data_IF_201310018603
#
_entry.id   IF_201310018603
#
_cell.length_a   1.000
_cell.length_b   1.000
_cell.length_c   1.000
_cell.angle_alpha   90.00
_cell.angle_beta   90.00
_cell.angle_gamma   90.00
#
_symmetry.space_group_name_H-M   'P 1'
#
loop_
_entity.id
_entity.type
_entity.pdbx_description
1 polymer ?
#
# COMPACT_ATOMS: atom_id res chain seq x y z
N UNK A 1 -16.18 -15.95 -19.65
CA UNK A 1 -14.72 -14.59 -19.94
C UNK A 1 -13.70 -15.29 -19.26
N UNK A 2 -12.89 -15.63 -20.10
CA UNK A 2 -11.43 -16.15 -19.55
C UNK A 2 -10.72 -15.32 -19.03
N UNK A 3 -10.83 -15.51 -17.61
CA UNK A 3 -10.03 -15.27 -16.04
C UNK A 3 -8.09 -14.61 -16.63
N UNK A 4 -7.95 -13.62 -16.61
CA UNK A 4 -6.00 -12.99 -16.89
C UNK A 4 -5.69 -13.84 -15.37
N UNK A 5 -4.40 -14.08 -15.50
CA UNK A 5 -3.69 -13.69 -14.30
C UNK A 5 -2.05 -14.01 -14.88
N UNK A 6 -0.96 -13.71 -13.86
CA UNK A 6 0.13 -13.94 -14.10
C UNK A 6 0.72 -15.45 -14.30
N UNK A 7 1.72 -15.86 -14.90
CA UNK A 7 2.12 -17.00 -15.39
C UNK A 7 2.89 -17.87 -14.85
N UNK A 8 3.97 -17.61 -13.99
CA UNK A 8 4.69 -18.34 -12.93
C UNK A 8 4.24 -18.33 -11.55
N UNK A 9 4.17 -18.88 -10.72
CA UNK A 9 4.26 -19.34 -9.34
C UNK A 9 2.75 -18.72 -8.66
N UNK A 10 2.88 -18.12 -7.74
CA UNK A 10 1.87 -17.91 -6.65
C UNK A 10 0.93 -19.57 -5.66
N UNK A 11 0.33 -19.06 -5.11
CA UNK A 11 -0.26 -19.72 -4.06
C UNK A 11 -1.80 -19.43 -3.86
N UNK A 12 -2.53 -20.03 -3.41
CA UNK A 12 -4.11 -19.86 -2.95
C UNK A 12 -4.43 -19.85 -1.36
N UNK A 13 -4.12 -18.65 -0.60
CA UNK A 13 -4.26 -18.66 0.67
C UNK A 13 -5.93 -18.56 0.82
N UNK A 14 -6.91 -19.39 2.36
CA UNK A 14 -7.72 -18.79 2.45
C UNK A 14 -7.60 -17.56 2.54
N UNK A 15 -9.01 -17.06 1.80
CA UNK A 15 -9.19 -15.19 1.51
C UNK A 15 -9.94 -14.48 2.93
N UNK A 16 -10.67 -15.59 3.91
CA UNK A 16 -11.28 -14.76 4.96
C UNK A 16 -11.28 -13.28 4.89
N UNK A 17 -12.23 -12.86 3.44
CA UNK A 17 -13.16 -11.84 3.41
C UNK A 17 -14.12 -11.52 4.50
N UNK A 18 -13.82 -11.59 5.59
CA UNK A 18 -15.26 -11.35 6.21
C UNK A 18 -15.94 -9.91 6.55
N UNK A 19 -15.04 -8.62 6.26
CA UNK A 19 -15.78 -7.69 6.40
C UNK A 19 -16.06 -7.14 5.24
N UNK A 20 -15.90 -8.02 3.71
CA UNK A 20 -16.40 -7.25 2.65
C UNK A 20 -17.80 -6.92 1.99
N UNK A 21 -18.76 -6.95 2.82
CA UNK A 21 -20.41 -6.38 2.65
C UNK A 21 -20.18 -5.65 3.41
N UNK A 22 -19.65 -5.35 4.87
CA UNK A 22 -19.55 -4.06 5.86
C UNK A 22 -19.40 -2.76 5.30
N UNK A 23 -19.98 -1.67 5.31
CA UNK A 23 -19.98 -0.61 4.91
C UNK A 23 -19.02 0.40 5.34
N UNK A 24 -18.17 1.01 4.97
CA UNK A 24 -17.22 2.04 5.93
C UNK A 24 -17.64 2.83 6.89
N UNK A 25 -17.40 3.04 8.06
CA UNK A 25 -17.36 3.46 9.49
C UNK A 25 -16.43 5.01 9.26
N UNK A 26 -16.96 5.39 9.81
CA UNK A 26 -15.91 7.11 10.22
C UNK A 26 -15.41 6.48 11.31
N UNK A 27 -14.43 6.66 11.67
CA UNK A 27 -13.58 6.20 12.83
C UNK A 27 -13.46 7.35 13.65
N UNK A 28 -13.40 7.04 14.67
CA UNK A 28 -14.05 8.49 16.27
C UNK A 28 -12.36 9.13 15.78
N UNK A 29 -12.01 10.69 16.18
CA UNK A 29 -10.66 11.43 16.49
C UNK A 29 -9.93 10.39 17.80
N UNK A 30 -9.07 10.56 17.25
CA UNK A 30 -8.24 10.03 19.00
C UNK A 30 -7.62 11.13 19.73
N UNK A 31 -7.50 11.08 20.91
CA UNK A 31 -7.06 12.53 22.07
C UNK A 31 -5.49 12.70 21.79
N UNK A 32 -4.89 12.01 20.63
CA UNK A 32 -3.73 12.48 20.54
C UNK A 32 -3.40 11.63 19.01
N UNK A 33 -3.13 12.57 18.31
CA UNK A 33 -2.61 12.37 17.08
C UNK A 33 -1.14 12.07 16.66
N UNK A 34 -0.72 10.60 16.04
CA UNK A 34 0.58 10.92 15.86
C UNK A 34 1.32 10.69 14.43
N UNK A 35 2.26 11.43 14.00
CA UNK A 35 2.88 11.68 12.57
C UNK A 35 4.02 10.91 12.79
N UNK A 36 4.79 10.15 12.42
CA UNK A 36 5.71 9.24 11.89
C UNK A 36 6.39 10.43 10.59
N UNK A 37 7.31 11.01 10.75
CA UNK A 37 8.18 11.61 9.74
C UNK A 37 8.62 10.92 8.43
N UNK A 38 8.80 9.34 8.40
CA UNK A 38 9.17 8.60 7.68
C UNK A 38 7.36 7.04 7.03
N UNK A 39 6.64 7.97 6.69
CA UNK A 39 5.42 7.75 5.68
C UNK A 39 5.56 7.13 4.25
N UNK A 40 6.58 7.01 4.06
CA UNK A 40 7.03 6.78 2.52
C UNK A 40 8.19 6.27 2.29
N UNK A 41 8.90 5.29 0.98
CA UNK A 41 9.78 5.25 0.64
C UNK A 41 10.94 6.25 0.29
N UNK A 42 12.02 6.36 0.41
CA UNK A 42 12.90 7.80 0.41
C UNK A 42 13.61 8.25 1.86
N UNK A 43 13.74 9.54 1.83
CA UNK A 43 14.61 10.84 2.80
C UNK A 43 12.60 11.20 3.65
N UNK A 44 12.85 10.42 4.80
CA UNK A 44 11.75 11.20 5.64
C UNK A 44 11.37 12.88 5.76
N UNK A 45 10.22 13.08 5.81
CA UNK A 45 10.37 14.31 5.48
C UNK A 45 9.94 15.09 7.09
N UNK A 46 10.19 16.51 6.31
CA UNK A 46 11.48 17.84 7.80
C UNK A 46 10.06 18.57 8.37
N UNK A 47 9.67 18.49 9.59
CA UNK A 47 8.81 19.40 10.33
C UNK A 47 9.13 20.45 9.99
N UNK A 48 7.92 21.04 9.49
CA UNK A 48 7.37 22.36 9.68
C UNK A 48 6.87 23.53 10.94
N UNK A 49 6.67 22.59 11.37
CA UNK A 49 5.85 22.96 12.88
C UNK A 49 6.60 22.46 14.25
N UNK A 50 6.44 23.51 15.19
CA UNK A 50 7.34 23.32 16.48
C UNK A 50 5.93 23.48 17.98
N UNK A 51 6.41 22.71 19.01
CA UNK A 51 5.60 22.69 20.02
C UNK A 51 5.03 23.91 20.18
N UNK A 52 3.20 23.98 20.61
CA UNK A 52 2.57 25.05 20.57
C UNK A 52 2.11 25.60 19.79
N UNK A 53 2.38 24.90 18.41
CA UNK A 53 1.69 25.77 17.46
C UNK A 53 0.69 24.36 17.12
N UNK A 54 -0.60 25.68 16.52
CA UNK A 54 -2.32 25.43 16.42
C UNK A 54 -2.55 25.02 14.93
N UNK A 55 -2.78 23.36 15.01
CA UNK A 55 -3.12 23.59 13.66
C UNK A 55 -4.42 23.02 13.08
N UNK A 56 -4.91 22.86 11.61
CA UNK A 56 -6.08 22.66 11.47
C UNK A 56 -6.03 21.02 10.72
N UNK A 57 -7.33 20.75 10.58
CA UNK A 57 -7.30 19.75 9.60
C UNK A 57 -6.71 19.73 8.35
N UNK A 58 -5.68 19.56 7.52
CA UNK A 58 -5.04 19.98 6.37
C UNK A 58 -3.75 20.69 6.45
N UNK A 59 -3.30 21.44 7.73
CA UNK A 59 -2.18 22.05 7.73
C UNK A 59 -0.83 21.38 7.75
N UNK A 60 -0.26 21.66 6.85
CA UNK A 60 1.09 21.09 6.43
C UNK A 60 1.99 21.19 8.10
N UNK A 61 2.27 19.75 7.90
CA UNK A 61 2.99 18.90 9.28
C UNK A 61 4.94 19.16 8.91
N UNK A 62 4.95 18.50 7.71
CA UNK A 62 6.26 18.43 7.17
C UNK A 62 6.51 18.60 5.90
N UNK A 63 7.52 19.06 5.48
CA UNK A 63 7.70 19.35 3.58
C UNK A 63 8.42 17.59 3.78
N UNK A 64 8.49 17.69 2.20
CA UNK A 64 9.98 16.88 1.83
C UNK A 64 10.59 17.02 1.86
N UNK A 65 11.58 15.98 2.57
CA UNK A 65 12.85 16.18 2.97
C UNK A 65 13.89 15.98 1.78
N UNK A 66 13.29 15.50 0.41
CA UNK A 66 14.23 15.34 -0.98
C UNK A 66 13.53 14.83 -1.98
N UNK A 67 13.84 14.53 -3.32
CA UNK A 67 13.30 13.87 -4.32
C UNK A 67 12.15 12.94 -4.39
N UNK A 68 12.75 12.01 -3.33
CA UNK A 68 11.83 11.04 -3.30
C UNK A 68 11.67 11.34 -1.76
N UNK A 69 10.74 11.76 -1.68
CA UNK A 69 9.87 11.96 -0.56
C UNK A 69 8.31 12.65 -1.09
N UNK A 70 7.50 12.70 0.25
CA UNK A 70 6.82 13.46 -0.04
C UNK A 70 6.10 14.17 1.84
N UNK A 71 5.58 15.46 1.60
CA UNK A 71 4.90 16.01 2.58
C UNK A 71 3.74 15.32 3.68
N UNK A 72 3.75 15.48 4.66
CA UNK A 72 2.66 15.20 5.55
C UNK A 72 1.57 16.35 6.18
N UNK A 73 0.51 16.31 6.42
CA UNK A 73 -0.26 16.85 6.66
C UNK A 73 -0.94 16.77 8.13
N UNK A 74 -2.04 17.27 8.54
CA UNK A 74 -2.51 17.46 10.03
C UNK A 74 -3.70 15.93 9.58
N UNK A 75 -4.14 15.65 10.33
CA UNK A 75 -5.52 14.43 10.07
C UNK A 75 -6.44 15.37 11.07
N UNK A 76 -6.60 16.37 12.19
CA UNK A 76 -6.71 16.86 12.93
C UNK A 76 -6.91 17.81 13.09
N UNK A 77 -7.57 18.84 14.12
CA UNK A 77 -7.44 20.18 14.73
C UNK A 77 -6.66 20.39 15.96
N UNK A 78 -5.96 20.51 16.67
CA UNK A 78 -5.37 20.95 17.89
C UNK A 78 -4.49 21.75 17.77
N UNK A 79 -3.16 21.10 18.94
CA UNK A 79 -1.85 21.77 19.92
C UNK A 79 -0.80 21.02 19.24
N UNK A 80 0.25 21.12 18.58
CA UNK A 80 1.38 20.56 18.41
C UNK A 80 1.76 20.22 19.66
N UNK A 81 2.04 19.06 20.59
CA UNK A 81 2.04 19.03 21.84
C UNK A 81 3.92 18.53 21.87
N UNK A 82 4.37 17.86 21.30
CA UNK A 82 5.98 17.50 20.78
C UNK A 82 6.39 17.07 19.61
N UNK A 83 7.84 17.29 18.79
CA UNK A 83 8.23 16.54 17.89
C UNK A 83 9.13 16.30 18.61
N UNK A 84 9.07 14.56 18.82
CA UNK A 84 9.78 13.79 19.71
C UNK A 84 9.97 12.41 18.41
N UNK A 85 9.69 11.01 19.40
CA UNK A 85 10.48 9.76 18.68
C UNK A 85 9.01 9.02 18.91
N UNK A 86 8.60 7.79 18.18
CA UNK A 86 7.63 6.95 18.31
C UNK A 86 7.71 5.99 17.78
N UNK A 87 7.38 4.74 18.25
CA UNK A 87 7.19 3.19 17.78
C UNK A 87 6.73 3.02 16.50
N UNK A 88 7.25 2.89 15.08
CA UNK A 88 6.31 2.68 14.38
C UNK A 88 6.32 1.10 14.23
N UNK A 89 5.58 0.44 12.95
CA UNK A 89 5.13 -0.86 12.68
C UNK A 89 6.53 -1.51 12.47
N UNK A 90 7.60 -1.33 12.15
CA UNK A 90 9.00 -2.39 12.07
C UNK A 90 9.14 -2.52 13.59
N UNK A 91 8.55 -1.83 14.58
CA UNK A 91 9.13 -1.98 15.97
C UNK A 91 10.23 -0.80 16.40
N UNK A 92 10.89 0.04 15.65
CA UNK A 92 11.39 0.46 15.76
C UNK A 92 11.28 2.00 16.22
N UNK A 93 11.69 3.17 17.56
CA UNK A 93 11.61 4.69 17.08
C UNK A 93 12.37 4.91 16.34
N UNK A 94 10.94 6.26 15.58
CA UNK A 94 11.31 6.79 14.34
C UNK A 94 10.57 8.34 14.93
N UNK A 95 11.52 9.40 14.11
CA UNK A 95 11.18 10.78 14.57
C UNK A 95 9.31 10.83 13.70
N UNK A 96 8.59 11.67 14.62
CA UNK A 96 7.32 12.13 14.86
C UNK A 96 6.65 13.43 15.44
N UNK A 97 5.78 13.99 15.13
CA UNK A 97 4.37 15.25 15.89
C UNK A 97 3.94 14.38 16.11
N UNK A 98 3.41 14.60 17.59
CA UNK A 98 2.44 14.35 18.02
C UNK A 98 1.62 15.74 18.28
N UNK A 99 0.07 15.48 18.12
CA UNK A 99 -0.56 16.53 17.96
C UNK A 99 -1.67 15.95 19.69
N UNK A 100 -2.39 17.20 20.30
CA UNK A 100 -3.53 16.98 20.86
C UNK A 100 -4.10 17.66 20.20
N UNK A 101 -5.10 16.42 20.31
CA UNK A 101 -6.50 16.90 19.33
C UNK A 101 -7.76 17.80 20.36
N UNK A 102 -8.05 19.15 19.68
CA UNK A 102 -9.07 19.62 20.34
C UNK A 102 -10.49 19.67 19.30
N UNK A 103 -10.47 19.35 18.10
CA UNK A 103 -11.41 19.29 17.42
C UNK A 103 -11.28 18.45 16.00
N UNK A 104 -11.72 18.84 14.90
CA UNK A 104 -12.31 18.93 13.67
C UNK A 104 -12.86 20.19 12.63
N UNK A 105 -11.48 21.03 12.87
CA UNK A 105 -11.65 22.36 12.27
C UNK A 105 -10.70 22.16 10.92
N UNK A 106 -11.40 22.65 9.95
CA UNK A 106 -10.85 22.23 8.13
C UNK A 106 -9.56 23.87 8.11
N UNK A 107 -8.52 23.32 6.78
CA UNK A 107 -8.75 24.62 6.42
C UNK A 107 -9.55 24.81 5.21
N UNK A 108 -10.27 25.94 5.04
CA UNK A 108 -11.01 26.30 4.12
C UNK A 108 -10.96 26.08 2.50
N UNK A 109 -9.54 26.08 2.59
CA UNK A 109 -8.97 25.83 1.03
C UNK A 109 -9.74 24.64 0.74
N UNK A 110 -9.75 23.16 1.55
CA UNK A 110 -10.19 21.76 1.57
C UNK A 110 -12.23 21.96 0.60
N UNK A 111 -12.28 21.59 -0.51
CA UNK A 111 -13.70 21.49 -0.58
C UNK A 111 -14.38 20.12 0.17
N UNK A 112 -15.34 20.16 0.59
CA UNK A 112 -15.95 19.00 2.27
C UNK A 112 -17.41 18.33 0.97
N UNK A 113 -17.30 19.31 -0.04
CA UNK A 113 -18.84 19.40 -0.56
C UNK A 113 -18.83 17.69 -0.99
N UNK A 114 -19.79 17.02 -1.62
CA UNK A 114 -20.05 15.49 -1.82
C UNK A 114 -20.55 15.37 -3.55
N UNK A 115 -20.55 16.76 -4.05
CA UNK A 115 -20.77 17.31 -5.45
C UNK A 115 -19.62 16.08 -6.55
N UNK A 116 -19.36 15.49 -7.07
CA UNK A 116 -18.42 14.90 -8.18
C UNK A 116 -17.90 15.83 -9.16
N UNK A 117 -16.67 16.21 -8.86
CA UNK A 117 -15.99 16.86 -9.82
C UNK A 117 -15.37 16.10 -10.90
N UNK A 118 -15.51 16.87 -12.36
CA UNK A 118 -15.18 16.54 -13.39
C UNK A 118 -14.02 16.78 -14.26
N UNK A 119 -13.20 15.98 -14.87
CA UNK A 119 -11.67 16.67 -15.46
C UNK A 119 -12.73 18.00 -16.68
N UNK A 120 -13.92 17.58 -16.95
CA UNK A 120 -14.45 18.15 -18.14
C UNK A 120 -14.94 19.64 -17.64
N UNK A 121 -15.38 19.61 -15.81
CA UNK A 121 -15.71 20.96 -15.59
C UNK A 121 -14.53 21.64 -15.19
N UNK A 122 -12.77 20.81 -15.77
CA UNK A 122 -11.76 21.86 -15.21
C UNK A 122 -10.88 21.95 -16.26
N UNK A 123 -11.14 22.61 -17.65
CA UNK A 123 -10.43 22.71 -18.57
C UNK A 123 -8.90 22.91 -18.32
N UNK A 124 -8.96 24.24 -17.95
CA UNK A 124 -7.31 24.84 -17.16
C UNK A 124 -6.20 23.54 -16.42
N UNK A 125 -6.81 22.56 -16.12
CA UNK A 125 -5.97 21.33 -15.70
C UNK A 125 -5.20 21.03 -16.76
N UNK A 126 -3.92 21.20 -16.78
CA UNK A 126 -2.74 20.52 -17.72
C UNK A 126 -1.96 19.25 -17.14
N UNK A 127 -1.33 18.30 -17.62
CA UNK A 127 -0.50 17.34 -17.05
C UNK A 127 0.43 17.75 -16.12
N UNK A 128 0.90 18.83 -16.55
CA UNK A 128 1.68 19.61 -14.98
C UNK A 128 1.43 19.78 -13.97
N UNK A 129 -0.21 20.69 -14.00
CA UNK A 129 -0.33 21.22 -12.77
C UNK A 129 -1.14 19.85 -12.03
N UNK A 130 -1.26 18.86 -12.35
CA UNK A 130 -2.11 17.47 -12.13
C UNK A 130 -0.77 16.79 -10.76
N UNK A 131 0.32 17.21 -11.72
CA UNK A 131 1.38 16.13 -11.09
C UNK A 131 1.79 17.02 -10.17
N UNK A 132 1.91 18.33 -10.33
CA UNK A 132 2.20 19.54 -9.22
C UNK A 132 0.77 18.94 -7.62
N UNK A 133 0.06 19.05 -8.33
CA UNK A 133 -1.24 18.92 -7.19
C UNK A 133 -1.13 17.64 -6.48
N UNK A 134 -0.91 16.48 -7.32
CA UNK A 134 0.00 15.22 -5.82
C UNK A 134 1.16 15.22 -5.62
N UNK A 135 1.88 16.12 -6.09
CA UNK A 135 3.19 16.14 -5.63
C UNK A 135 3.21 17.16 -3.94
N UNK A 136 2.25 17.96 -4.37
CA UNK A 136 1.67 19.25 -2.78
C UNK A 136 0.73 18.39 -1.80
N UNK A 137 0.27 17.86 -2.52
CA UNK A 137 -0.93 16.96 -1.52
C UNK A 137 -0.27 15.86 -0.83
N UNK A 138 0.95 15.35 -1.05
CA UNK A 138 1.37 14.39 -0.42
C UNK A 138 1.09 12.96 -0.59
N UNK A 139 0.53 12.97 -2.08
CA UNK A 139 0.08 11.44 -2.70
C UNK A 139 1.36 10.29 -2.88
N UNK A 140 0.96 9.11 -2.27
CA UNK A 140 1.86 7.85 -2.07
C UNK A 140 1.58 6.81 -2.38
N UNK A 141 1.96 5.70 -2.97
CA UNK A 141 1.35 4.71 -3.68
C UNK A 141 0.85 4.18 -2.12
N UNK A 142 -0.33 3.37 -2.16
CA UNK A 142 -1.54 3.43 -0.93
C UNK A 142 -1.55 1.94 -0.73
N UNK A 143 -1.33 0.69 -1.89
CA UNK A 143 -1.43 -0.20 -2.07
C UNK A 143 0.08 -1.51 -2.04
N UNK A 144 1.24 -0.74 -1.37
CA UNK A 144 2.39 -0.94 -1.10
C UNK A 144 3.32 -0.58 -0.49
N UNK A 145 4.38 -0.25 -1.13
CA UNK A 145 6.09 0.23 -0.66
C UNK A 145 5.65 2.01 -0.31
N UNK A 146 4.60 2.54 -0.45
CA UNK A 146 4.58 3.91 -0.29
C UNK A 146 5.58 4.89 -0.89
N UNK A 147 5.49 4.49 -2.76
CA UNK A 147 6.23 5.56 -3.08
C UNK A 147 5.76 6.57 -3.58
N UNK A 148 6.39 7.56 -3.45
CA UNK A 148 5.64 9.09 -4.23
C UNK A 148 5.13 9.01 -5.23
N UNK A 149 3.72 9.30 -5.74
CA UNK A 149 2.90 9.34 -6.78
C UNK A 149 3.61 10.14 -7.79
N UNK A 150 3.70 11.31 -7.96
CA UNK A 150 4.33 11.75 -8.72
C UNK A 150 5.38 11.74 -9.78
N UNK A 151 6.41 10.90 -8.71
CA UNK A 151 7.50 10.46 -9.27
C UNK A 151 7.24 9.09 -10.49
N UNK A 152 5.87 8.24 -9.90
CA UNK A 152 5.55 7.47 -11.32
C UNK A 152 5.32 8.18 -12.53
N UNK A 153 4.64 9.41 -12.50
CA UNK A 153 3.84 10.21 -13.43
C UNK A 153 5.20 11.12 -14.03
N UNK A 154 5.95 10.94 -13.91
CA UNK A 154 7.27 11.82 -14.20
C UNK A 154 8.44 10.67 -14.57
N UNK A 155 8.47 9.52 -15.62
CA UNK A 155 8.99 8.79 -16.50
C UNK A 155 10.68 9.25 -16.87
N UNK A 156 11.51 8.53 -15.94
CA UNK A 156 13.22 8.21 -16.43
C UNK A 156 12.86 8.76 -17.88
N UNK A 157 14.43 9.91 -18.55
CA UNK A 157 14.48 9.72 -20.14
C UNK A 157 14.56 8.61 -20.40
N UNK A 158 14.02 8.06 -21.60
CA UNK A 158 14.29 7.38 -22.74
C UNK A 158 13.01 6.44 -22.08
N UNK A 159 11.90 6.20 -21.12
CA UNK A 159 10.88 5.47 -20.95
C UNK A 159 9.67 5.96 -21.15
N UNK A 160 8.71 5.50 -21.32
CA UNK A 160 7.52 5.86 -22.49
C UNK A 160 6.50 5.10 -21.32
N UNK A 161 5.59 5.94 -21.02
CA UNK A 161 4.12 5.01 -20.51
C UNK A 161 3.65 4.90 -21.76
N UNK A 162 2.90 3.78 -21.94
CA UNK A 162 1.48 3.45 -22.64
C UNK A 162 0.15 3.62 -21.93
N UNK A 163 0.21 3.07 -20.86
CA UNK A 163 -1.30 2.96 -20.09
C UNK A 163 -1.42 3.12 -18.54
N UNK A 164 -1.72 3.65 -18.30
CA UNK A 164 -2.24 3.37 -16.38
C UNK A 164 -2.96 2.31 -16.05
N UNK A 165 -1.94 1.53 -15.15
CA UNK A 165 -3.14 0.20 -14.64
C UNK A 165 -2.95 0.25 -13.53
N UNK A 166 -5.03 0.50 -12.88
CA UNK A 166 -5.45 0.47 -11.75
C UNK A 166 -5.07 -0.59 -10.92
N UNK A 167 -4.82 -1.16 -9.75
CA UNK A 167 -4.87 -2.06 -8.89
C UNK A 167 -5.84 -2.26 -8.04
N UNK A 168 -6.89 -2.56 -8.19
CA UNK A 168 -8.23 -3.44 -7.67
C UNK A 168 -7.92 -4.75 -7.18
N UNK A 169 -7.61 -5.25 -7.31
CA UNK A 169 -6.68 -6.71 -7.03
C UNK A 169 -7.53 -7.14 -5.54
N UNK A 170 -6.41 -6.64 -4.48
CA UNK A 170 -6.63 -6.99 -3.03
C UNK A 170 -6.53 -8.47 -2.15
N UNK A 171 -5.05 -9.07 -3.22
CA UNK A 171 -5.25 -10.54 -3.04
C UNK A 171 -4.74 -10.76 -1.66
N UNK A 172 -4.44 -10.08 -0.96
CA UNK A 172 -3.95 -10.18 0.77
C UNK A 172 -5.31 -10.69 1.45
N UNK A 173 -5.12 -11.77 2.17
CA UNK A 173 -5.92 -12.50 2.98
C UNK A 173 -7.09 -11.68 4.17
N UNK A 174 -7.93 -11.38 4.11
CA UNK A 174 -8.82 -10.49 5.42
C UNK A 174 -8.73 -9.72 5.24
N UNK A 175 -8.24 -8.48 4.14
CA UNK A 175 -8.17 -6.78 3.91
C UNK A 175 -9.23 -7.03 2.72
N UNK A 176 -10.21 -5.54 3.13
CA UNK A 176 -11.12 -5.82 2.04
C UNK A 176 -11.28 -3.77 1.53
N UNK A 177 -10.98 -3.24 2.49
CA UNK A 177 -10.73 -1.47 2.51
C UNK A 177 -10.39 -1.34 0.83
N UNK A 178 -9.89 -1.84 0.03
CA UNK A 178 -10.02 -1.48 -1.75
C UNK A 178 -11.16 -1.70 -2.32
N UNK A 179 -11.70 -3.29 -2.02
CA UNK A 179 -12.74 -3.22 -1.55
C UNK A 179 -14.40 -2.48 -1.83
N UNK A 180 -14.22 -2.09 -0.48
CA UNK A 180 -15.13 -1.26 0.47
C UNK A 180 -15.49 0.08 -0.61
N UNK A 181 -14.01 0.69 -0.63
CA UNK A 181 -13.42 1.96 -1.26
C UNK A 181 -14.62 1.51 -3.03
N UNK A 182 -13.84 0.34 -3.86
CA UNK A 182 -14.48 0.37 -5.27
C UNK A 182 -15.63 0.48 -5.21
N UNK A 183 -16.73 -0.41 -4.17
CA UNK A 183 -18.21 -0.38 -3.84
C UNK A 183 -18.99 1.31 -3.70
N UNK A 184 -17.92 2.12 -2.64
CA UNK A 184 -19.25 3.46 -2.42
C UNK A 184 -18.24 4.54 -3.37
N UNK A 185 -17.01 4.65 -3.71
CA UNK A 185 -16.41 5.60 -4.48
C UNK A 185 -15.96 5.28 -5.85
N UNK A 186 -16.61 4.53 -6.54
CA UNK A 186 -16.37 3.99 -8.21
C UNK A 186 -16.00 5.42 -9.13
N UNK A 187 -16.95 6.45 -9.11
CA UNK A 187 -17.04 7.57 -9.83
C UNK A 187 -16.04 8.52 -9.45
N UNK A 188 -15.35 8.52 -8.17
CA UNK A 188 -14.41 9.25 -7.59
C UNK A 188 -12.75 8.41 -8.62
N UNK A 189 -12.91 7.23 -8.18
CA UNK A 189 -11.97 6.65 -8.90
C UNK A 189 -11.42 6.44 -10.43
N UNK A 190 -12.64 6.70 -10.87
CA UNK A 190 -13.00 6.73 -12.42
C UNK A 190 -12.20 7.84 -12.79
N UNK A 191 -12.18 8.92 -12.57
CA UNK A 191 -11.96 10.38 -12.63
C UNK A 191 -10.41 10.57 -11.83
N UNK A 192 -10.27 9.54 -10.79
CA UNK A 192 -8.80 10.11 -10.40
C UNK A 192 -8.13 9.19 -11.47
N UNK A 193 -8.37 7.96 -11.92
CA UNK A 193 -7.93 7.43 -13.59
C UNK A 193 -7.70 8.27 -14.68
N UNK A 194 -9.03 8.58 -14.98
CA UNK A 194 -8.82 9.62 -15.94
C UNK A 194 -7.33 10.70 -15.76
N UNK A 195 -7.54 11.13 -14.24
CA UNK A 195 -6.50 12.18 -13.73
C UNK A 195 -5.19 11.99 -14.19
N UNK A 196 -4.65 10.75 -13.92
CA UNK A 196 -3.92 9.55 -14.09
C UNK A 196 -2.94 10.17 -15.60
N UNK A 197 -4.27 8.98 -15.95
CA UNK A 197 -4.03 9.27 -17.76
C UNK A 197 -3.60 10.38 -18.43
N UNK A 198 -4.36 11.83 -18.11
CA UNK A 198 -3.56 12.97 -18.44
C UNK A 198 -2.54 13.41 -18.09
N UNK A 199 -2.03 13.02 -16.64
CA UNK A 199 -1.00 13.27 -15.98
C UNK A 199 0.03 12.49 -16.92
N UNK A 200 0.23 11.52 -17.26
CA UNK A 200 1.32 10.30 -17.69
C UNK A 200 1.18 10.73 -19.53
N UNK A 201 0.01 11.31 -19.95
CA UNK A 201 -0.07 11.56 -21.49
C UNK A 201 -0.22 10.39 -22.11
N UNK A 202 -1.30 9.60 -21.59
CA UNK A 202 -1.67 8.06 -21.87
C UNK A 202 -2.98 7.98 -22.38
N UNK A 203 -3.55 6.98 -23.17
CA UNK A 203 -4.86 7.01 -23.60
C UNK A 203 -5.34 5.87 -23.62
N UNK A 204 -4.55 5.23 -22.99
CA UNK A 204 -5.15 3.30 -22.52
C UNK A 204 -4.96 3.21 -21.24
N UNK A 205 -6.37 3.46 -20.47
CA UNK A 205 -5.87 2.79 -18.64
C UNK A 205 -6.62 1.67 -18.32
N UNK A 206 -6.67 0.49 -17.40
CA UNK A 206 -6.51 -0.69 -17.38
C UNK A 206 -7.46 -0.77 -15.59
N UNK A 207 -8.38 -1.26 -15.48
CA UNK A 207 -8.29 -1.60 -13.90
C UNK A 207 -8.68 -3.29 -13.75
N UNK A 208 -7.71 -3.92 -12.87
CA UNK A 208 -7.20 -5.02 -12.76
C UNK A 208 -8.17 -5.19 -11.16
N UNK A 209 -9.06 -6.19 -11.24
CA UNK A 209 -9.97 -6.35 -10.35
C UNK A 209 -10.03 -8.65 -10.53
N UNK A 210 -10.10 -9.42 -8.92
CA UNK A 210 -10.35 -10.16 -8.88
C UNK A 210 -11.46 -10.69 -8.90
N UNK A 211 -12.16 -11.83 -9.69
CA UNK A 211 -12.86 -12.90 -9.57
C UNK A 211 -13.97 -12.95 -8.29
N UNK A 212 -13.16 -12.86 -7.34
CA UNK A 212 -13.45 -12.84 -5.84
C UNK A 212 -14.91 -11.73 -5.52
N UNK A 213 -14.90 -10.60 -6.48
CA UNK A 213 -15.42 -9.25 -5.98
C UNK A 213 -16.57 -8.87 -7.97
N UNK A 214 -16.82 -9.92 -7.84
CA UNK A 214 -17.95 -10.06 -8.65
C UNK A 214 -19.12 -8.82 -8.81
N UNK A 215 -19.43 -8.45 -7.89
CA UNK A 215 -20.48 -7.32 -7.50
C UNK A 215 -19.46 -5.67 -8.56
N UNK A 216 -18.45 -5.50 -7.82
CA UNK A 216 -17.20 -4.73 -8.28
C UNK A 216 -16.81 -4.51 -9.80
N UNK A 217 -16.64 -5.90 -10.28
CA UNK A 217 -16.73 -6.03 -11.96
C UNK A 217 -17.41 -5.09 -12.53
N UNK A 218 -19.04 -5.56 -12.27
CA UNK A 218 -20.04 -5.30 -12.97
C UNK A 218 -20.31 -4.03 -12.75
N UNK A 219 -19.82 -3.19 -11.52
CA UNK A 219 -20.24 -1.47 -11.20
C UNK A 219 -19.18 -0.93 -12.04
N UNK A 220 -18.17 -1.52 -12.23
CA UNK A 220 -16.69 -0.65 -13.11
C UNK A 220 -17.35 -0.98 -14.55
N UNK A 221 -17.75 -2.19 -15.11
CA UNK A 221 -18.17 -2.46 -16.63
C UNK A 221 -19.20 -1.04 -16.89
N UNK A 222 -20.25 -1.52 -16.24
CA UNK A 222 -21.33 -0.63 -16.28
C UNK A 222 -20.69 1.03 -16.35
N UNK A 223 -20.33 1.30 -15.18
CA UNK A 223 -19.44 2.76 -15.38
C UNK A 223 -18.71 3.03 -16.72
N UNK A 224 -18.29 2.26 -17.03
CA UNK A 224 -17.53 2.19 -18.38
C UNK A 224 -17.84 1.92 -19.63
N UNK A 225 -18.92 1.78 -19.70
CA UNK A 225 -19.26 1.08 -21.26
C UNK A 225 -19.14 2.12 -22.30
N UNK A 226 -19.04 3.02 -22.01
CA UNK A 226 -19.46 4.06 -22.87
C UNK A 226 -17.79 4.99 -23.15
N UNK A 227 -16.66 4.15 -22.51
CA UNK A 227 -15.65 4.68 -22.68
C UNK A 227 -14.73 3.80 -23.01
N UNK A 228 -14.45 3.84 -24.37
CA UNK A 228 -13.22 2.77 -24.54
C UNK A 228 -11.59 2.96 -24.43
N UNK A 229 -11.43 3.90 -23.75
CA UNK A 229 -10.19 4.00 -23.36
C UNK A 229 -9.66 3.23 -22.39
N UNK A 230 -11.16 2.90 -21.46
CA UNK A 230 -10.72 2.18 -20.32
C UNK A 230 -11.07 0.24 -20.46
N UNK A 231 -10.28 -0.36 -19.75
CA UNK A 231 -11.11 -1.50 -19.84
C UNK A 231 -10.91 -2.38 -18.70
N UNK A 232 -11.84 -3.08 -18.10
CA UNK A 232 -12.13 -3.18 -17.06
C UNK A 232 -11.36 -5.17 -17.02
N UNK A 233 -10.48 -5.32 -16.42
CA UNK A 233 -9.48 -6.55 -16.28
C UNK A 233 -10.05 -7.56 -15.21
N UNK A 234 -11.24 -8.94 -15.61
CA UNK A 234 -11.40 -9.66 -14.37
C UNK A 234 -9.77 -10.57 -14.52
N UNK A 235 -9.63 -10.70 -12.98
CA UNK A 235 -8.47 -11.56 -12.94
C UNK A 235 -8.69 -12.47 -12.36
N UNK A 236 -8.07 -14.08 -12.22
CA UNK A 236 -8.25 -14.97 -11.80
C UNK A 236 -7.49 -14.85 -10.10
N UNK A 237 -8.42 -15.22 -8.80
CA UNK A 237 -7.70 -15.06 -7.73
C UNK A 237 -6.77 -16.26 -7.49
N UNK A 238 -5.47 -15.39 -7.25
CA UNK A 238 -4.35 -16.10 -7.24
C UNK A 238 -3.10 -15.02 -6.63
N UNK A 239 -2.64 -16.02 -5.28
CA UNK A 239 -1.57 -14.38 -4.52
C UNK A 239 -0.14 -14.74 -5.10
N UNK A 240 0.84 -13.77 -5.75
CA UNK A 240 0.14 -12.24 -5.08
C UNK A 240 -0.18 -11.57 -6.62
N UNK A 241 -1.11 -12.02 -7.20
CA UNK A 241 -1.62 -11.23 -8.50
C UNK A 241 -1.73 -9.69 -8.40
N UNK A 242 -2.36 -9.10 -7.32
CA UNK A 242 -1.52 -8.00 -7.03
C UNK A 242 -0.19 -7.16 -7.02
N UNK A 243 0.82 -8.17 -6.78
CA UNK A 243 1.40 -7.67 -6.71
C UNK A 243 1.99 -6.95 -8.17
N UNK A 244 2.69 -5.69 -8.28
CA UNK A 244 2.96 -4.68 -9.57
C UNK A 244 3.30 -5.45 -10.89
N UNK A 245 4.79 -6.06 -10.11
CA UNK A 245 5.24 -6.85 -11.76
C UNK A 245 4.33 -8.42 -12.35
N UNK A 246 3.22 -9.10 -11.18
CA UNK A 246 2.32 -9.71 -11.67
C UNK A 246 1.32 -9.47 -12.41
N UNK A 247 0.81 -8.04 -11.90
CA UNK A 247 -0.54 -7.23 -12.47
C UNK A 247 -0.20 -6.92 -13.60
N UNK A 248 0.85 -6.30 -14.29
CA UNK A 248 1.35 -6.15 -15.32
C UNK A 248 1.68 -7.26 -16.27
N UNK A 249 2.12 -8.37 -16.01
CA UNK A 249 2.35 -10.14 -16.71
C UNK A 249 0.73 -10.30 -17.05
N UNK A 250 -0.72 -10.17 -15.76
CA UNK A 250 -1.42 -10.35 -16.40
C UNK A 250 -2.34 -9.68 -17.03
N UNK A 251 -2.35 -8.32 -17.04
CA UNK A 251 -2.97 -7.34 -17.70
C UNK A 251 -2.57 -7.36 -18.67
N UNK A 252 -1.17 -6.71 -19.31
CA UNK A 252 -0.53 -6.46 -20.83
C UNK A 252 0.43 -7.45 -21.52
N UNK A 253 -0.01 -8.79 -20.42
CA UNK A 253 1.20 -9.86 -20.62
C UNK A 253 3.03 -9.11 -21.34
N UNK A 254 2.98 -8.34 -20.54
CA UNK A 254 4.40 -8.43 -20.83
C UNK A 254 5.20 -8.18 -19.27
N UNK A 255 6.62 -8.73 -18.98
CA UNK A 255 6.83 -9.21 -17.81
C UNK A 255 8.06 -8.08 -17.68
N UNK A 256 8.08 -7.47 -16.25
CA UNK A 256 8.83 -6.22 -16.14
C UNK A 256 10.24 -6.91 -16.03
N UNK A 257 11.06 -6.79 -16.51
CA UNK A 257 12.52 -7.46 -16.21
C UNK A 257 13.00 -7.25 -15.14
N UNK A 258 14.30 -7.85 -14.18
CA UNK A 258 15.24 -7.59 -13.47
C UNK A 258 15.78 -6.28 -12.57
N UNK A 259 15.42 -5.83 -11.69
CA UNK A 259 15.89 -4.92 -11.43
C UNK A 259 17.60 -4.04 -11.79
N UNK A 260 17.46 -3.19 -12.58
CA UNK A 260 16.88 -1.81 -12.01
C UNK A 260 15.59 -1.56 -12.79
N UNK A 261 15.13 -2.50 -13.34
CA UNK A 261 14.00 -2.27 -14.28
C UNK A 261 12.78 -2.01 -13.37
N UNK A 262 11.92 -1.14 -14.17
CA UNK A 262 10.28 -0.55 -13.37
C UNK A 262 9.16 -0.78 -14.39
N UNK A 263 7.97 -0.89 -14.04
CA UNK A 263 6.94 -1.11 -14.84
C UNK A 263 6.72 -0.38 -16.14
N UNK A 264 6.99 1.13 -15.99
CA UNK A 264 7.21 2.01 -17.49
C UNK A 264 8.14 1.24 -18.16
N UNK A 265 9.36 0.71 -18.26
CA UNK A 265 10.41 0.21 -18.85
C UNK A 265 9.31 -0.74 -20.04
N UNK A 266 8.51 -1.26 -19.63
CA UNK A 266 7.42 -2.30 -20.48
C UNK A 266 6.36 -1.27 -20.49
N UNK A 267 6.06 0.13 -20.42
CA UNK A 267 5.50 1.08 -21.01
C UNK A 267 3.76 1.18 -19.77
N UNK A 268 4.19 0.57 -18.65
CA UNK A 268 2.76 0.75 -17.91
C UNK A 268 3.70 1.43 -16.46
N UNK A 269 2.32 2.13 -15.96
CA UNK A 269 2.33 2.79 -14.56
C UNK A 269 1.09 2.26 -13.83
N UNK A 270 1.55 1.65 -12.82
CA UNK A 270 0.85 0.89 -12.20
C UNK A 270 0.09 1.26 -10.69
N UNK A 271 -0.97 2.01 -10.25
CA UNK A 271 -1.67 2.48 -8.97
C UNK A 271 -2.64 1.77 -8.48
N UNK A 272 -2.48 1.39 -7.33
CA UNK A 272 -3.56 1.19 -5.89
C UNK A 272 -5.17 1.89 -6.38
N UNK A 273 -6.08 1.41 -6.23
CA UNK A 273 -7.54 2.20 -6.22
C UNK A 273 -7.60 3.79 -4.83
N UNK A 274 -6.94 3.23 -4.00
CA UNK A 274 -7.11 4.12 -2.96
C UNK A 274 -6.20 5.52 -3.47
N UNK A 275 -5.28 5.26 -4.36
CA UNK A 275 -4.29 5.68 -5.01
C UNK A 275 -4.95 6.89 -5.63
N UNK A 276 -5.46 6.32 -6.76
CA UNK A 276 -6.74 6.84 -7.55
C UNK A 276 -7.55 7.84 -7.03
N UNK A 277 -8.30 6.97 -6.16
CA UNK A 277 -9.18 8.20 -5.21
C UNK A 277 -8.40 9.16 -4.33
N UNK A 278 -7.22 9.37 -4.20
CA UNK A 278 -6.54 10.37 -3.28
C UNK A 278 -6.25 11.03 -4.31
N UNK A 279 -5.80 10.62 -5.58
CA UNK A 279 -5.24 11.63 -6.85
C UNK A 279 -7.01 12.53 -6.80
N UNK A 280 -7.74 11.87 -7.19
CA UNK A 280 -9.50 12.64 -7.11
C UNK A 280 -9.27 13.46 -6.18
N UNK A 281 -9.37 13.49 -5.01
CA UNK A 281 -9.80 13.95 -3.55
C UNK A 281 -8.53 15.46 -3.67
N UNK A 282 -7.40 14.80 -4.14
CA UNK A 282 -5.73 15.87 -4.07
C UNK A 282 -6.48 17.12 -5.40
N UNK A 283 -6.07 16.94 -6.24
CA UNK A 283 -6.93 17.24 -7.44
C UNK A 283 -7.93 18.09 -8.00
N UNK A 284 -9.11 17.23 -7.06
CA UNK A 284 -10.49 17.94 -7.66
C UNK A 284 -11.07 19.02 -6.12
N UNK A 285 -10.29 18.17 -5.18
CA UNK A 285 -11.33 18.99 -3.72
C UNK A 285 -9.90 19.50 -3.20
N UNK A 286 -8.68 19.81 -3.56
CA UNK A 286 -7.39 20.50 -2.93
C UNK A 286 -7.44 19.81 -1.09
N UNK A 287 -7.81 18.59 -1.20
CA UNK A 287 -7.46 17.53 -0.32
C UNK A 287 -6.32 17.01 -0.06
N UNK A 288 -5.40 17.12 0.92
CA UNK A 288 -4.14 16.61 0.68
C UNK A 288 -4.14 14.99 1.70
N UNK A 289 -3.44 14.22 1.60
CA UNK A 289 -3.42 12.87 2.13
C UNK A 289 -3.60 12.53 3.66
N UNK A 290 -4.31 12.81 4.08
CA UNK A 290 -4.44 12.50 5.95
C UNK A 290 -5.36 11.67 6.35
N UNK A 291 -5.82 10.54 5.31
CA UNK A 291 -6.68 10.07 5.77
C UNK A 291 -7.07 8.54 4.92
N UNK A 292 -7.01 7.55 5.57
CA UNK A 292 -6.89 5.93 4.67
C UNK A 292 -8.10 5.31 5.45
N UNK A 293 -8.72 4.62 4.35
CA UNK A 293 -9.66 3.70 4.53
C UNK A 293 -8.54 2.07 5.39
N UNK A 294 -9.36 1.80 6.05
CA UNK A 294 -8.73 0.23 6.79
C UNK A 294 -9.19 -0.84 7.37
N UNK A 295 -9.28 -1.31 6.80
CA UNK A 295 -9.41 -2.91 7.20
C UNK A 295 -9.06 -2.74 8.97
N UNK A 296 -10.32 -3.11 9.77
CA UNK A 296 -10.06 -3.84 11.28
C UNK A 296 -10.51 -5.08 11.58
N UNK A 297 -9.56 -6.36 11.12
CA UNK A 297 -10.25 -7.57 11.30
C UNK A 297 -9.25 -8.96 11.88
N UNK A 298 -10.32 -10.11 11.74
CA UNK A 298 -9.60 -11.65 12.43
C UNK A 298 -10.47 -11.90 12.90
N UNK A 299 -10.42 -13.74 12.81
CA UNK A 299 -11.59 -14.56 13.31
C UNK A 299 -12.17 -14.19 14.30
N UNK A 300 -11.44 -14.00 15.28
CA UNK A 300 -12.46 -13.55 16.75
C UNK A 300 -12.65 -12.20 17.19
N UNK A 301 -11.73 -11.14 16.35
CA UNK A 301 -12.81 -9.71 16.82
C UNK A 301 -14.08 -9.89 16.23
N UNK A 302 -14.35 -8.71 17.79
CA UNK A 302 -15.89 -9.18 18.05
C UNK A 302 -17.06 -8.10 17.49
N UNK A 303 -16.24 -7.30 16.58
CA UNK A 303 -16.65 -6.11 15.31
C UNK A 303 -15.58 -5.95 14.53
N UNK A 304 -15.45 -6.90 13.68
CA UNK A 304 -14.75 -5.95 12.47
C UNK A 304 -14.99 -5.50 11.52
N UNK A 305 -14.54 -4.63 10.91
CA UNK A 305 -15.09 -3.54 9.83
C UNK A 305 -13.92 -2.67 9.16
N UNK A 306 -14.56 -2.36 8.40
CA UNK A 306 -13.97 -1.12 7.53
C UNK A 306 -14.28 0.48 8.04
N UNK A 307 -13.21 0.90 7.97
CA UNK A 307 -13.04 2.74 8.53
C UNK A 307 -12.20 3.79 7.85
N UNK A 308 -12.80 4.25 7.10
CA UNK A 308 -12.63 6.24 7.51
C UNK A 308 -11.68 6.31 8.09
N UNK A 309 -10.35 6.12 8.59
CA UNK A 309 -9.37 6.44 9.63
C UNK A 309 -8.62 7.88 9.29
N UNK A 310 -8.49 8.45 10.39
CA UNK A 310 -7.60 10.42 10.09
C UNK A 310 -6.42 9.30 10.74
N UNK A 311 -5.22 9.88 9.54
CA UNK A 311 -3.86 9.36 10.04
C UNK A 311 -3.34 9.85 11.72
N UNK A 312 -2.33 9.21 11.96
CA UNK A 312 -1.99 9.62 13.70
C UNK A 312 -2.94 8.73 14.34
N UNK A 313 -3.94 8.07 14.07
CA UNK A 313 -4.98 7.34 15.16
C UNK A 313 -3.83 5.77 15.69
N UNK A 314 -3.79 5.61 16.98
CA UNK A 314 -3.22 4.58 17.01
C UNK A 314 -4.51 3.12 16.80
N UNK A 315 -3.20 2.19 16.41
CA UNK A 315 -3.94 1.05 16.62
C UNK A 315 -4.96 0.79 17.96
N UNK A 316 -4.42 0.97 19.12
CA UNK A 316 -5.65 0.65 20.29
C UNK A 316 -6.64 1.08 19.83
N UNK A 317 -6.80 2.38 19.44
CA UNK A 317 -8.40 2.93 19.51
C UNK A 317 -8.74 2.29 18.56
N UNK A 318 -8.19 1.84 17.77
CA UNK A 318 -8.89 1.12 16.47
C UNK A 318 -9.55 0.12 16.57
N UNK A 319 -8.76 -1.44 17.19
CA UNK A 319 -9.14 -2.47 18.15
C UNK A 319 -10.39 -2.11 19.37
N UNK A 320 -10.13 -1.08 20.03
CA UNK A 320 -11.09 -1.08 21.26
C UNK A 320 -12.34 -0.88 20.51
N UNK A 321 -12.60 0.19 19.25
CA UNK A 321 -13.37 0.51 18.54
C UNK A 321 -14.32 -0.60 18.15
N UNK A 322 -13.39 -2.04 17.66
CA UNK A 322 -14.16 -3.61 17.04
C UNK A 322 -13.99 -4.35 18.55
N UNK A 323 -13.75 -4.00 19.84
CA UNK A 323 -14.04 -4.53 21.09
C UNK A 323 -13.61 -5.30 21.67
N UNK A 324 -12.28 -4.69 21.61
CA UNK A 324 -10.88 -4.90 21.95
C UNK A 324 -10.23 -6.09 21.84
N UNK A 325 -8.93 -6.53 21.82
CA UNK A 325 -8.12 -7.81 21.19
C UNK A 325 -8.93 -9.18 22.28
N UNK A 326 -9.51 -9.86 20.94
CA UNK A 326 -10.11 -11.59 21.75
C UNK A 326 -8.76 -11.76 22.91
N UNK A 327 -9.77 -13.11 23.43
CA UNK A 327 -8.65 -13.68 24.78
C UNK A 327 -7.95 -14.42 24.58
N UNK A 328 -7.09 -14.82 25.23
CA UNK A 328 -5.88 -16.05 24.92
C UNK A 328 -4.81 -15.31 23.91
N UNK A 329 -4.12 -16.03 23.23
CA UNK A 329 -2.76 -15.49 22.49
C UNK A 329 -3.22 -14.63 21.14
N UNK A 330 -2.70 -13.12 21.48
CA UNK A 330 -2.83 -13.02 19.84
C UNK A 330 -1.36 -12.18 19.36
N UNK A 331 -1.54 -12.01 18.17
CA UNK A 331 -0.83 -11.28 17.45
C UNK A 331 -1.90 -10.43 16.20
N UNK A 332 -1.07 -8.80 16.64
CA UNK A 332 -1.31 -7.89 15.48
C UNK A 332 -0.47 -7.58 14.76
N UNK A 333 -1.00 -7.40 13.18
CA UNK A 333 -0.24 -6.82 11.99
C UNK A 333 -0.72 -6.07 11.53
N UNK A 334 0.09 -4.95 10.78
CA UNK A 334 0.21 -4.00 10.47
C UNK A 334 0.09 -4.44 9.11
N UNK A 335 -0.69 -4.49 8.65
CA UNK A 335 -1.31 -5.08 6.86
C UNK A 335 -2.27 -6.79 7.54
N UNK A 336 -1.73 -7.68 6.16
CA UNK A 336 -2.47 -8.91 5.83
C UNK A 336 -1.15 -9.93 6.70
N UNK A 337 -1.94 -11.54 6.35
CA UNK A 337 -1.08 -12.27 6.97
C UNK A 337 0.69 -12.73 6.33
N UNK A 338 0.46 -12.30 4.75
CA UNK A 338 1.21 -12.71 3.91
C UNK A 338 2.17 -11.57 3.61
N UNK A 339 2.14 -10.46 3.84
CA UNK A 339 3.02 -9.31 3.16
C UNK A 339 3.06 -7.98 4.77
N UNK A 340 2.26 -8.32 6.07
CA UNK A 340 2.12 -7.53 6.94
C UNK A 340 3.04 -8.08 8.28
N UNK A 341 3.05 -6.75 8.63
CA UNK A 341 4.34 -6.64 9.98
C UNK A 341 3.66 -6.92 11.25
N UNK A 342 3.97 -8.03 12.09
CA UNK A 342 3.59 -8.11 13.73
C UNK A 342 4.32 -6.45 14.22
N UNK A 343 3.02 -6.28 14.88
CA UNK A 343 3.41 -5.10 15.90
C UNK A 343 3.90 -5.52 17.02
N UNK A 344 4.91 -4.43 17.87
CA UNK A 344 5.12 -4.50 19.31
C UNK A 344 4.86 -4.36 20.20
N UNK A 345 3.91 -2.86 19.86
CA UNK A 345 2.84 -1.85 20.95
C UNK A 345 1.73 -1.67 19.64
N UNK A 346 0.66 -1.59 20.06
CA UNK A 346 -0.60 -0.82 19.92
C UNK A 346 -0.52 0.48 20.11
N UNK A 347 0.22 1.47 20.74
CA UNK A 347 0.35 2.80 19.99
C UNK A 347 1.26 2.90 18.92
N UNK A 348 1.09 2.24 18.00
CA UNK A 348 1.52 2.40 16.51
C UNK A 348 0.21 2.87 15.84
N UNK A 349 0.81 4.64 15.22
CA UNK A 349 -0.54 5.03 14.51
C UNK A 349 -0.64 4.43 13.07
N UNK A 350 -2.02 4.28 12.97
CA UNK A 350 -2.12 4.38 11.37
C UNK A 350 -1.84 5.79 10.36
N UNK A 351 -1.37 5.25 9.42
CA UNK A 351 -0.10 5.83 8.16
C UNK A 351 -0.69 5.79 7.24
N UNK A 352 -0.34 6.36 6.08
CA UNK A 352 -0.38 6.23 4.38
C UNK A 352 -0.58 5.24 4.05
N UNK A 353 0.04 4.21 4.46
CA UNK A 353 0.54 2.80 4.23
C UNK A 353 -0.01 1.58 4.73
N UNK A 354 -1.07 2.68 5.85
CA UNK A 354 -1.98 1.19 6.48
C UNK A 354 -3.14 1.11 5.96
N UNK A 355 -3.45 -0.67 5.36
CA UNK A 355 -4.65 -0.63 4.70
C UNK A 355 -5.53 -2.16 5.75
N UNK A 356 -4.82 -2.69 6.90
CA UNK A 356 -5.11 -2.90 7.47
C UNK A 356 -4.45 -3.51 9.03
N UNK A 357 -5.30 -2.96 9.98
CA UNK A 357 -5.22 -4.06 11.35
C UNK A 357 -5.70 -5.46 11.53
N UNK A 358 -5.03 -6.42 11.31
CA UNK A 358 -5.19 -8.15 11.46
C UNK A 358 -5.27 -8.48 12.23
N UNK A 359 -6.08 -8.97 13.39
CA UNK A 359 -5.55 -9.85 14.65
C UNK A 359 -5.62 -11.24 14.64
N UNK A 360 -4.40 -11.86 14.62
CA UNK A 360 -4.60 -13.36 14.65
C UNK A 360 -4.43 -13.75 16.26
N UNK A 361 -5.26 -15.00 15.75
CA UNK A 361 -5.42 -15.63 17.65
C UNK A 361 -4.83 -16.74 17.66
N UNK A 362 -4.69 -17.47 18.92
CA UNK A 362 -4.49 -19.08 18.68
C UNK A 362 -3.39 -19.27 18.09
N UNK A 363 -3.83 -20.69 17.57
CA UNK A 363 -2.94 -21.37 16.53
C UNK A 363 -2.43 -20.28 14.89
N UNK A 364 -3.43 -19.39 15.18
CA UNK A 364 -2.85 -18.75 13.56
C UNK A 364 -1.92 -17.64 14.37
N UNK A 365 -1.74 -17.20 15.48
CA UNK A 365 -0.96 -16.44 16.25
C UNK A 365 0.61 -16.97 16.44
N UNK A 366 0.89 -18.25 16.16
CA UNK A 366 1.69 -19.03 16.54
C UNK A 366 2.67 -19.22 15.02
N UNK A 367 4.07 -19.44 14.87
CA UNK A 367 4.43 -20.34 14.14
C UNK A 367 4.53 -21.20 14.62
N UNK A 368 4.71 -22.59 13.82
CA UNK A 368 5.14 -23.78 13.81
C UNK A 368 6.84 -24.14 13.69
N UNK A 369 6.48 -24.68 14.60
CA UNK A 369 8.40 -25.34 14.62
C UNK A 369 9.10 -25.56 13.31
N UNK A 370 10.05 -24.57 13.21
CA UNK A 370 10.86 -25.12 12.11
C UNK A 370 11.49 -26.46 11.74
N UNK A 371 11.50 -27.70 10.27
CA UNK A 371 11.98 -28.55 10.59
C UNK A 371 13.04 -28.60 9.28
N UNK A 372 13.90 -29.26 9.28
CA UNK A 372 15.06 -29.28 8.24
C UNK A 372 14.07 -29.36 6.80
N UNK A 373 14.72 -28.99 5.69
CA UNK A 373 14.54 -29.45 4.34
C UNK A 373 14.33 -30.02 3.75
N UNK A 374 13.11 -30.78 3.49
CA UNK A 374 13.11 -31.89 2.73
C UNK A 374 13.20 -31.93 0.76
N UNK A 375 13.46 -30.99 0.36
CA UNK A 375 14.27 -30.15 -0.56
C UNK A 375 12.98 -30.64 -1.73
N UNK A 376 11.72 -30.81 -1.58
CA UNK A 376 10.40 -31.10 -2.04
C UNK A 376 10.06 -29.97 -3.07
N UNK A 377 11.07 -28.90 -3.47
CA UNK A 377 10.73 -27.87 -4.36
C UNK A 377 9.69 -26.66 -4.30
N UNK A 378 8.53 -27.12 -3.96
CA UNK A 378 7.20 -26.03 -3.85
C UNK A 378 7.55 -24.66 -3.30
N UNK A 379 8.65 -24.36 -2.36
CA UNK A 379 8.81 -22.89 -2.39
C UNK A 379 9.31 -22.25 -4.28
N UNK A 380 10.00 -23.22 -4.76
CA UNK A 380 10.52 -22.72 -5.94
C UNK A 380 8.90 -22.16 -6.70
N UNK A 381 8.40 -23.87 -7.17
CA UNK A 381 6.92 -23.38 -8.09
C UNK A 381 6.65 -22.43 -7.28
N UNK A 382 6.30 -22.31 -6.01
CA UNK A 382 5.40 -20.87 -5.20
C UNK A 382 5.99 -18.90 -5.81
N UNK A 383 7.52 -19.46 -6.14
CA UNK A 383 7.69 -18.20 -6.59
C UNK A 383 7.02 -17.78 -7.98
N UNK A 384 6.31 -16.25 -7.08
CA UNK A 384 5.86 -15.67 -8.80
C UNK A 384 7.30 -14.42 -9.61
N UNK A 385 8.42 -15.16 -9.01
CA UNK A 385 9.72 -14.11 -9.56
C UNK A 385 10.58 -15.68 -10.27
N UNK A 386 10.78 -16.92 -9.99
CA UNK A 386 10.99 -18.19 -10.04
C UNK A 386 12.43 -18.19 -10.08
N UNK A 387 12.24 -17.45 -8.56
CA UNK A 387 13.42 -17.76 -7.49
C UNK A 387 13.81 -18.38 -7.09
N UNK A 388 14.95 -19.11 -6.94
CA UNK A 388 14.85 -20.13 -6.14
C UNK A 388 15.07 -19.90 -4.53
N UNK A 389 14.10 -20.16 -3.69
CA UNK A 389 13.81 -19.27 -1.91
C UNK A 389 14.88 -20.09 -1.02
N UNK A 390 14.28 -21.49 -1.49
CA UNK A 390 15.42 -22.58 -0.43
C UNK A 390 17.32 -22.00 -0.74
N UNK A 391 17.36 -21.83 -1.84
CA UNK A 391 19.27 -21.31 -1.74
C UNK A 391 18.95 -19.93 -1.00
N UNK A 392 18.07 -19.30 -1.91
CA UNK A 392 18.39 -17.54 -1.41
C UNK A 392 18.54 -17.57 0.56
N UNK A 393 17.28 -17.99 1.39
CA UNK A 393 17.52 -18.31 2.69
C UNK A 393 18.57 -19.50 3.13
N UNK A 394 19.35 -20.00 2.45
CA UNK A 394 20.35 -20.67 3.14
C UNK A 394 21.81 -19.86 2.27
N UNK A 395 21.61 -19.34 1.34
CA UNK A 395 22.79 -18.01 1.60
C UNK A 395 22.95 -17.38 2.03
N UNK A 396 21.74 -16.41 2.69
CA UNK A 396 21.51 -15.08 3.28
C UNK A 396 21.74 -16.01 4.85
N UNK A 397 21.26 -17.22 5.24
CA UNK A 397 22.14 -17.29 6.82
C UNK A 397 23.92 -17.79 6.75
N UNK A 398 23.87 -17.73 5.88
CA UNK A 398 26.06 -18.50 5.87
C UNK A 398 26.30 -16.97 5.40
N UNK A 399 25.37 -16.28 5.18
CA UNK A 399 26.30 -14.64 4.36
C UNK A 399 27.17 -14.28 3.37
N UNK A 400 26.86 -15.22 2.51
CA UNK A 400 27.24 -15.65 0.96
C UNK A 400 26.44 -14.16 0.42
N UNK A 401 27.27 -13.38 0.44
CA UNK A 401 26.00 -12.31 0.09
C UNK A 401 26.43 -11.90 -1.46
N UNK A 402 27.94 -12.32 -1.85
CA UNK A 402 27.84 -11.94 -3.21
C UNK A 402 27.62 -13.10 -4.15
N UNK A 403 27.34 -14.47 -3.49
CA UNK A 403 26.77 -15.57 -4.13
C UNK A 403 25.09 -15.17 -4.28
N UNK A 404 24.71 -14.59 -3.26
CA UNK A 404 23.48 -14.23 -3.26
C UNK A 404 23.04 -13.07 -3.59
N UNK A 405 23.58 -12.20 -4.20
CA UNK A 405 23.78 -11.15 -5.16
C UNK A 405 23.23 -11.50 -6.92
N UNK A 406 24.63 -12.98 -7.18
CA UNK A 406 24.69 -13.63 -8.19
C UNK A 406 22.71 -13.87 -8.67
N UNK A 407 22.68 -14.56 -7.64
CA UNK A 407 21.35 -15.43 -7.58
C UNK A 407 19.98 -14.76 -7.50
N UNK A 408 20.41 -13.11 -7.72
CA UNK A 408 19.42 -12.33 -7.90
C UNK A 408 18.42 -12.17 -6.62
N UNK A 409 18.82 -12.03 -5.44
CA UNK A 409 17.61 -11.82 -4.47
C UNK A 409 17.24 -10.38 -4.40
N UNK A 410 17.86 -9.65 -5.03
CA UNK A 410 17.04 -8.11 -5.17
C UNK A 410 15.54 -8.39 -6.11
N UNK A 411 15.56 -9.85 -6.91
CA UNK A 411 14.17 -9.45 -7.44
C UNK A 411 13.77 -9.74 -6.79
N UNK A 412 13.56 -10.40 -5.64
CA UNK A 412 12.39 -10.80 -4.77
C UNK A 412 11.42 -9.60 -4.05
N UNK A 413 10.57 -9.33 -4.32
CA UNK A 413 9.51 -9.03 -4.07
C UNK A 413 9.03 -9.42 -2.75
N UNK A 414 9.05 -10.26 -1.66
CA UNK A 414 8.76 -10.43 -0.32
C UNK A 414 7.55 -10.58 -0.45
N UNK A 415 6.36 -11.57 -1.16
CA UNK A 415 5.47 -11.67 -1.03
C UNK A 415 5.03 -12.99 0.01
N UNK A 416 5.72 -13.83 0.50
CA UNK A 416 5.69 -14.72 1.52
C UNK A 416 5.07 -15.93 0.71
N UNK A 417 4.90 -16.19 -0.44
CA UNK A 417 4.32 -17.41 -1.01
C UNK A 417 5.43 -18.51 -0.66
N UNK A 418 6.72 -18.46 -0.77
CA UNK A 418 7.93 -19.47 -0.40
C UNK A 418 7.53 -20.31 1.15
N UNK A 419 7.60 -19.10 1.89
CA UNK A 419 7.08 -19.93 3.17
C UNK A 419 6.13 -20.20 3.39
N UNK A 420 5.03 -19.74 2.78
CA UNK A 420 3.70 -20.04 3.05
C UNK A 420 3.63 -21.42 2.98
N UNK A 421 4.37 -21.95 1.78
CA UNK A 421 4.05 -23.56 0.95
C UNK A 421 4.78 -24.34 1.81
N UNK A 422 5.79 -23.87 2.52
CA UNK A 422 7.04 -24.80 2.85
C UNK A 422 6.34 -25.65 3.89
N UNK A 423 6.29 -27.14 3.69
CA UNK A 423 6.01 -27.91 4.50
C UNK A 423 6.39 -28.30 5.90
N UNK A 424 8.05 -27.65 5.74
CA UNK A 424 9.09 -27.96 7.03
C UNK A 424 8.79 -26.62 7.92
N UNK A 425 7.83 -25.78 7.42
CA UNK A 425 8.02 -24.22 7.90
C UNK A 425 9.04 -23.57 8.38
N UNK A 426 10.19 -23.94 7.67
CA UNK A 426 10.92 -22.76 7.27
C UNK A 426 11.11 -21.07 7.41
N UNK A 427 11.82 -20.13 8.13
CA UNK A 427 11.62 -18.97 8.10
C UNK A 427 11.77 -19.08 6.49
N UNK A 428 11.20 -18.92 5.65
CA UNK A 428 12.28 -18.91 4.39
C UNK A 428 12.34 -17.46 4.09
N UNK A 429 11.14 -16.45 4.07
CA UNK A 429 11.01 -15.25 3.41
C UNK A 429 11.79 -14.20 4.18
N UNK A 430 12.45 -14.42 6.03
CA UNK A 430 13.06 -13.83 6.99
C UNK A 430 14.33 -13.91 6.60
N UNK A 431 14.91 -14.51 6.39
CA UNK A 431 16.45 -15.30 5.89
C UNK A 431 16.40 -14.12 5.01
N UNK A 432 15.15 -14.65 3.88
CA UNK A 432 15.84 -13.90 2.41
C UNK A 432 15.68 -12.48 2.32
N UNK A 433 14.67 -11.48 3.30
CA UNK A 433 14.71 -10.45 3.80
C UNK A 433 15.93 -9.66 3.96
N UNK A 434 16.70 -10.81 5.19
CA UNK A 434 17.37 -10.08 5.73
C UNK A 434 18.88 -10.09 4.88
N UNK A 435 18.71 -10.85 4.26
CA UNK A 435 19.96 -11.04 3.05
C UNK A 435 19.91 -10.25 1.64
N UNK A 436 18.54 -10.09 1.73
CA UNK A 436 18.55 -8.71 0.42
C UNK A 436 18.78 -7.75 1.07
N UNK A 437 18.52 -7.31 2.37
CA UNK A 437 18.60 -6.01 2.98
C UNK A 437 20.57 -5.84 2.64
N UNK A 438 21.22 -6.76 3.46
CA UNK A 438 23.09 -7.20 3.52
C UNK A 438 22.96 -6.70 2.04
N UNK A 439 22.59 -7.46 1.00
CA UNK A 439 23.43 -7.11 -0.27
C UNK A 439 22.66 -5.88 -0.84
N UNK A 440 21.50 -5.15 -0.69
CA UNK A 440 21.19 -3.82 -0.68
C UNK A 440 22.11 -2.73 -0.58
N UNK A 441 22.40 -3.04 0.84
CA UNK A 441 23.69 -2.05 1.42
C UNK A 441 25.08 -2.24 1.02
N UNK A 442 25.34 -3.51 0.41
CA UNK A 442 26.74 -3.47 -0.15
C UNK A 442 26.52 -2.70 -1.54
N UNK A 443 25.81 -2.81 -2.38
CA UNK A 443 25.42 -2.25 -3.56
C UNK A 443 25.56 -0.58 -3.39
N UNK A 444 24.96 -0.37 -2.44
CA UNK A 444 24.29 1.41 -2.45
C UNK A 444 25.74 1.94 -2.10
N UNK A 445 26.92 0.70 -1.34
CA UNK A 445 28.14 1.01 -0.34
C UNK A 445 28.93 1.90 -1.97
N UNK A 446 29.07 0.15 -2.85
CA UNK A 446 29.81 0.45 -3.97
C UNK A 446 29.30 1.78 -5.36
N UNK A 447 28.11 1.45 -5.53
CA UNK A 447 27.65 3.10 -6.08
C UNK A 447 28.01 4.15 -5.58
N UNK A 448 28.21 4.76 -4.13
CA UNK A 448 28.71 5.63 -3.34
C UNK A 448 30.33 5.79 -3.53
N UNK A 449 30.62 4.71 -4.03
CA UNK A 449 32.65 5.34 -4.04
C UNK A 449 32.93 5.37 -5.46
N UNK A 450 31.90 5.30 -6.78
CA UNK A 450 31.96 5.86 -7.78
C UNK A 450 31.57 7.30 -8.46
#
# INVERSE_FOLDING_TARGET
MKLRTFRIGGVHPEENKITAEMATQVAALPKQAIFPLGQHIGAPAKPVVAKGDKVKVGTLLAEAGGFVSAPIYSSVSGTVFKVDQSIDATGYRKPCIIINVEGDEWEESIDRSEKLETIASHPELTPEEIVNRIKVAGITGMGGAGFPTFIKLCPPPGAKAECIIINGVECEPYITADYRLMMEHADEILVGLKLLMKAAKVEKGYIGIEDNKPAAIKLFEEKTAGDSRIEIVPLAKKYPQGGEKQLVDAVIRRQVPAPPAIPVNVGAIVQNVGTAFAVYQAVMKNKPLFERYTTVTGKQVKNPGNFLVRMGTPFSQMIEACGGLPEGDNKVLAGGPMMGKAVISLDVPVTKGTNSITVLTDADAHRKKAEPCIRCAKCVEACPMGLEPYLLATLSVMKEYERLEAEEVTSCIACGSCQFTCPSHRPILDNIIGGKAAVMGIIRARNTKK
#
